data_IF_500452116994
#
_entry.id   IF_500452116994
#
_cell.length_a   1.000
_cell.length_b   1.000
_cell.length_c   1.000
_cell.angle_alpha   90.00
_cell.angle_beta   90.00
_cell.angle_gamma   90.00
#
_symmetry.space_group_name_H-M   'P 1'
#
loop_
_entity.id
_entity.type
_entity.pdbx_description
1 polymer ?
#
# COMPACT_ATOMS: atom_id res chain seq x y z
N UNK A 1 -4.43 -4.82 22.65
CA UNK A 1 -5.02 -3.07 22.14
C UNK A 1 -6.13 -3.15 20.59
N UNK A 2 -6.49 -4.55 20.02
CA UNK A 2 -7.08 -4.23 19.27
C UNK A 2 -9.00 -4.73 20.06
N UNK A 3 -8.78 -4.77 21.42
CA UNK A 3 -9.37 -4.76 22.32
C UNK A 3 -10.26 -3.34 22.24
N UNK A 4 -9.65 -2.60 22.41
CA UNK A 4 -9.41 -1.10 22.69
C UNK A 4 -10.51 -0.47 21.26
N UNK A 5 -10.28 -0.52 20.06
CA UNK A 5 -10.92 -0.88 18.84
C UNK A 5 -12.51 -1.22 18.73
N UNK A 6 -12.07 -3.02 19.25
CA UNK A 6 -13.44 -3.37 19.36
C UNK A 6 -14.11 -2.97 20.45
N UNK A 7 -14.25 -2.55 21.84
CA UNK A 7 -14.72 -1.58 22.88
C UNK A 7 -15.24 -0.24 22.43
N UNK A 8 -14.55 0.76 21.55
CA UNK A 8 -14.46 2.02 20.85
C UNK A 8 -15.96 1.56 20.12
N UNK A 9 -15.61 0.48 19.12
CA UNK A 9 -16.99 0.24 17.97
C UNK A 9 -18.37 -0.36 18.55
N UNK A 10 -18.16 -1.06 19.93
CA UNK A 10 -19.07 -1.36 20.74
C UNK A 10 -20.12 -0.19 21.28
N UNK A 11 -19.40 0.79 21.97
CA UNK A 11 -19.52 2.12 22.13
C UNK A 11 -20.61 2.86 21.35
N UNK A 12 -20.12 2.39 20.04
CA UNK A 12 -20.88 3.43 18.97
C UNK A 12 -21.54 2.81 17.88
N UNK A 13 -22.72 2.43 18.21
CA UNK A 13 -23.36 1.47 17.31
C UNK A 13 -24.08 1.88 15.70
N UNK A 14 -24.05 3.21 15.67
CA UNK A 14 -23.90 3.79 14.46
C UNK A 14 -22.58 3.91 13.54
N UNK A 15 -21.68 3.69 14.25
CA UNK A 15 -20.15 3.48 13.23
C UNK A 15 -19.50 4.41 13.66
N UNK A 16 -18.15 4.42 13.26
CA UNK A 16 -17.42 5.64 13.20
C UNK A 16 -16.49 5.88 11.93
N UNK A 17 -15.94 6.95 11.48
CA UNK A 17 -15.15 7.26 10.77
C UNK A 17 -13.99 6.94 11.24
N UNK A 18 -13.25 6.67 10.12
CA UNK A 18 -11.62 6.24 10.26
C UNK A 18 -11.20 7.58 11.30
N UNK A 19 -11.85 9.27 11.21
CA UNK A 19 -11.40 10.51 11.96
C UNK A 19 -11.56 9.98 13.34
N UNK A 20 -12.79 10.23 13.85
CA UNK A 20 -13.39 10.22 14.94
C UNK A 20 -12.73 8.72 15.73
N UNK A 21 -12.98 7.81 14.94
CA UNK A 21 -11.93 6.52 15.54
C UNK A 21 -9.95 7.06 16.18
N UNK A 22 -9.47 7.62 15.30
CA UNK A 22 -8.51 8.46 15.54
C UNK A 22 -8.02 8.94 16.65
N UNK A 23 -9.16 9.78 16.89
CA UNK A 23 -9.76 11.05 17.71
C UNK A 23 -9.76 10.58 19.31
N UNK A 24 -10.87 9.60 19.19
CA UNK A 24 -11.36 9.06 20.72
C UNK A 24 -10.38 7.61 20.82
N UNK A 25 -9.69 7.47 20.17
CA UNK A 25 -8.17 6.59 20.51
C UNK A 25 -6.83 7.70 21.15
N UNK A 26 -7.13 8.66 20.77
CA UNK A 26 -5.77 9.60 21.24
C UNK A 26 -4.59 9.44 19.70
N UNK A 27 -5.05 9.12 18.96
CA UNK A 27 -3.82 8.70 17.92
C UNK A 27 -3.77 9.38 17.18
N UNK A 28 -2.14 9.75 16.96
CA UNK A 28 -1.69 11.38 16.14
C UNK A 28 -2.18 10.56 14.58
N UNK A 29 -2.21 12.14 14.07
CA UNK A 29 -2.53 12.18 12.65
C UNK A 29 -1.67 11.14 12.02
N UNK A 30 -0.51 11.04 12.00
CA UNK A 30 0.47 10.21 11.42
C UNK A 30 0.37 8.56 11.47
N UNK A 31 -0.46 8.72 12.58
CA UNK A 31 -0.56 7.40 12.86
C UNK A 31 -1.85 6.60 11.80
N UNK A 32 -2.10 6.82 11.07
CA UNK A 32 -3.25 6.42 9.81
C UNK A 32 -3.09 4.84 9.94
N UNK A 33 -1.88 4.41 9.22
CA UNK A 33 -1.54 3.39 8.89
C UNK A 33 -1.69 2.33 10.72
N UNK A 34 -1.45 2.59 11.18
CA UNK A 34 -1.93 1.65 13.02
C UNK A 34 -3.07 1.79 13.03
N UNK A 35 -3.91 2.61 12.65
CA UNK A 35 -5.39 2.48 12.43
C UNK A 35 -6.12 1.69 11.63
N UNK A 36 -5.19 1.79 10.25
CA UNK A 36 -5.86 0.95 9.35
C UNK A 36 -5.27 -0.98 9.74
N UNK A 37 -4.34 -1.01 10.35
CA UNK A 37 -3.69 -2.07 10.83
C UNK A 37 -4.61 -3.13 11.73
N UNK A 38 -5.08 -1.83 12.70
CA UNK A 38 -5.49 -2.47 13.75
C UNK A 38 -7.16 -2.82 13.30
N UNK A 39 -7.84 -2.04 12.01
CA UNK A 39 -9.02 -2.04 11.65
C UNK A 39 -8.87 -3.68 10.85
N UNK A 40 -7.82 -4.03 10.19
CA UNK A 40 -7.40 -5.14 9.82
C UNK A 40 -7.25 -6.64 11.30
N UNK A 41 -6.53 -5.77 12.10
CA UNK A 41 -6.63 -6.99 13.26
C UNK A 41 -8.35 -7.04 13.70
N UNK A 42 -8.92 -5.82 13.50
CA UNK A 42 -10.92 -6.28 14.26
C UNK A 42 -11.49 -7.00 13.21
N UNK A 43 -11.11 -6.68 12.03
CA UNK A 43 -11.76 -7.75 11.09
C UNK A 43 -11.23 -9.43 11.05
N UNK A 44 -10.42 -9.57 11.67
CA UNK A 44 -10.22 -11.26 11.66
C UNK A 44 -10.71 -11.78 13.04
N UNK A 45 -11.24 -10.95 13.42
CA UNK A 45 -12.00 -11.25 14.65
C UNK A 45 -13.70 -10.70 14.89
N UNK A 46 -14.22 -9.95 14.24
CA UNK A 46 -15.41 -9.38 14.00
C UNK A 46 -15.95 -8.82 12.24
N UNK A 47 -17.31 -9.17 12.09
CA UNK A 47 -17.67 -8.34 10.62
C UNK A 47 -17.32 -6.90 11.22
N UNK A 48 -17.14 -6.28 9.89
CA UNK A 48 -16.66 -4.78 10.37
C UNK A 48 -17.72 -4.21 9.07
N UNK A 49 -19.00 -3.95 9.53
CA UNK A 49 -19.55 -3.47 8.52
C UNK A 49 -19.12 -1.96 7.83
N UNK A 50 -19.22 -1.82 6.69
CA UNK A 50 -18.66 -0.11 6.36
C UNK A 50 -20.09 0.28 5.64
N UNK A 51 -20.34 1.59 6.26
CA UNK A 51 -21.80 2.55 6.05
C UNK A 51 -21.12 3.52 5.02
N UNK A 52 -21.63 3.66 3.66
CA UNK A 52 -21.40 5.09 3.07
C UNK A 52 -21.85 6.16 4.09
N UNK A 53 -20.81 7.38 3.91
CA UNK A 53 -21.50 8.65 4.17
C UNK A 53 -20.47 9.72 3.46
N UNK A 54 -20.68 10.09 2.24
CA UNK A 54 -20.11 10.84 1.17
C UNK A 54 -18.73 10.17 1.27
N UNK A 55 -17.04 11.14 1.46
CA UNK A 55 -15.96 10.68 0.88
C UNK A 55 -15.25 9.84 2.64
N UNK A 56 -16.06 9.99 3.65
CA UNK A 56 -16.02 9.18 4.50
C UNK A 56 -16.57 8.17 5.52
N UNK A 57 -16.40 6.54 5.21
CA UNK A 57 -17.49 6.31 5.30
C UNK A 57 -17.36 5.58 6.67
N UNK A 58 -18.43 5.22 7.49
CA UNK A 58 -18.37 4.90 8.88
C UNK A 58 -18.33 3.24 9.24
N UNK A 59 -17.48 2.96 10.10
CA UNK A 59 -17.50 1.51 10.57
C UNK A 59 -18.39 1.39 11.59
N UNK A 60 -18.86 0.03 11.72
CA UNK A 60 -19.68 -0.63 12.74
C UNK A 60 -18.86 -1.95 13.05
N UNK A 61 -19.11 -2.10 14.27
CA UNK A 61 -19.17 -3.67 15.03
C UNK A 61 -20.20 -4.72 14.16
N UNK A 62 -19.78 -5.36 13.83
CA UNK A 62 -21.07 -6.40 13.47
C UNK A 62 -20.69 -7.55 14.52
N UNK A 63 -21.18 -8.78 14.42
CA UNK A 63 -20.60 -9.84 14.76
C UNK A 63 -19.56 -10.49 15.27
N UNK A 64 -19.41 -11.19 16.36
CA UNK A 64 -18.33 -11.72 16.28
C UNK A 64 -18.04 -13.06 15.44
N UNK A 65 -16.93 -13.11 14.73
CA UNK A 65 -16.85 -14.36 14.17
C UNK A 65 -16.91 -15.66 14.57
N UNK A 66 -18.01 -16.25 14.26
CA UNK A 66 -17.60 -18.05 14.94
C UNK A 66 -16.54 -19.00 14.41
N UNK A 67 -15.74 -18.37 13.15
CA UNK A 67 -14.67 -19.00 12.82
C UNK A 67 -13.21 -17.75 12.60
N UNK A 68 -12.33 -17.82 13.58
CA UNK A 68 -11.25 -17.22 13.12
C UNK A 68 -10.23 -16.97 11.11
N UNK A 69 -10.90 -16.13 10.97
CA UNK A 69 -10.77 -15.99 9.47
C UNK A 69 -10.05 -17.46 8.92
N UNK A 70 -11.22 -18.42 9.03
CA UNK A 70 -10.82 -19.82 8.40
C UNK A 70 -10.42 -20.02 7.39
N UNK A 71 -9.65 -20.76 6.88
CA UNK A 71 -9.40 -20.87 5.58
C UNK A 71 -10.68 -21.13 3.99
N UNK A 72 -12.17 -20.02 4.66
CA UNK A 72 -13.26 -20.06 3.92
C UNK A 72 -12.24 -19.85 2.51
N UNK A 73 -12.98 -20.35 1.45
CA UNK A 73 -12.95 -20.13 -0.50
C UNK A 73 -13.55 -18.90 -0.06
N UNK A 74 -12.95 -18.39 -1.52
CA UNK A 74 -13.59 -17.13 -2.31
C UNK A 74 -15.15 -17.64 -2.80
N UNK A 75 -16.36 -17.15 -2.29
CA UNK A 75 -16.97 -17.72 -2.41
C UNK A 75 -17.54 -17.28 -3.64
N UNK A 76 -18.76 -18.01 -4.45
CA UNK A 76 -19.04 -17.89 -5.85
C UNK A 76 -19.37 -16.36 -6.37
N UNK A 77 -19.94 -16.16 -5.90
CA UNK A 77 -20.80 -14.31 -5.65
C UNK A 77 -19.64 -13.35 -5.95
N UNK A 78 -18.25 -13.34 -4.99
CA UNK A 78 -17.37 -12.68 -4.77
C UNK A 78 -16.24 -12.87 -6.04
N UNK A 79 -15.99 -14.34 -6.26
CA UNK A 79 -15.13 -14.68 -7.40
C UNK A 79 -15.91 -13.85 -8.84
N UNK A 80 -17.45 -13.78 -8.94
CA UNK A 80 -18.19 -13.63 -10.18
C UNK A 80 -18.03 -12.02 -10.06
N UNK A 81 -18.18 -11.37 -9.08
CA UNK A 81 -17.64 -9.85 -9.08
C UNK A 81 -16.37 -9.51 -9.17
N UNK A 82 -15.57 -10.11 -8.86
CA UNK A 82 -14.02 -9.88 -9.29
C UNK A 82 -13.68 -10.08 -10.86
N UNK A 83 -13.96 -11.48 -11.42
CA UNK A 83 -14.22 -12.20 -12.81
C UNK A 83 -15.15 -10.73 -13.92
N UNK A 84 -15.62 -10.29 -13.64
CA UNK A 84 -16.96 -8.94 -13.90
C UNK A 84 -15.97 -7.89 -14.19
N UNK A 85 -15.41 -7.34 -12.91
CA UNK A 85 -14.39 -6.00 -12.73
C UNK A 85 -13.07 -6.10 -13.47
N UNK A 86 -12.81 -7.12 -13.71
CA UNK A 86 -11.57 -7.33 -14.64
C UNK A 86 -12.08 -7.32 -16.37
N UNK A 87 -12.90 -7.69 -17.05
CA UNK A 87 -13.59 -7.40 -17.99
C UNK A 87 -12.74 -8.41 -18.81
N UNK A 88 -12.49 -9.73 -18.40
CA UNK A 88 -11.95 -10.58 -19.26
C UNK A 88 -10.42 -10.27 -19.72
N UNK A 89 -9.75 -9.63 -18.67
CA UNK A 89 -7.98 -9.50 -18.67
C UNK A 89 -7.61 -9.47 -17.07
N UNK A 90 -6.65 -10.28 -17.44
CA UNK A 90 -5.63 -10.40 -16.26
C UNK A 90 -5.07 -9.08 -16.00
N UNK A 91 -5.43 -8.94 -14.53
CA UNK A 91 -5.15 -7.49 -13.93
C UNK A 91 -3.62 -7.19 -13.47
N UNK A 92 -3.12 -8.26 -13.61
CA UNK A 92 -1.44 -7.94 -13.70
C UNK A 92 -0.76 -7.86 -15.18
N UNK A 93 -1.42 -8.83 -15.94
CA UNK A 93 -1.00 -8.76 -17.38
C UNK A 93 -1.24 -7.78 -18.25
N UNK A 94 -2.56 -7.74 -18.48
CA UNK A 94 -3.22 -7.59 -19.48
C UNK A 94 -3.59 -7.82 -21.05
N UNK A 95 -3.01 -9.76 -20.63
CA UNK A 95 -3.89 -10.70 -21.74
C UNK A 95 -5.73 -10.80 -21.26
N UNK A 96 -5.87 -11.09 -22.51
CA UNK A 96 -7.85 -11.45 -22.39
C UNK A 96 -7.55 -12.83 -22.69
N UNK A 97 -8.95 -13.29 -22.24
CA UNK A 97 -9.59 -14.61 -22.40
C UNK A 97 -9.74 -14.72 -24.07
N UNK A 98 -10.38 -13.65 -24.22
CA UNK A 98 -10.62 -13.13 -25.81
C UNK A 98 -9.52 -13.38 -27.06
N UNK A 99 -8.54 -13.13 -26.91
CA UNK A 99 -7.24 -12.19 -27.59
C UNK A 99 -6.14 -13.68 -27.71
N UNK A 100 -6.17 -14.15 -26.28
CA UNK A 100 -5.11 -14.56 -25.91
C UNK A 100 -5.18 -16.15 -25.55
N UNK A 101 -6.39 -16.09 -25.43
CA UNK A 101 -7.05 -17.54 -24.82
C UNK A 101 -6.63 -17.88 -23.18
N UNK A 102 -6.06 -17.02 -22.71
CA UNK A 102 -5.75 -17.13 -21.33
C UNK A 102 -6.89 -17.51 -20.30
N UNK A 103 -7.20 -18.62 -19.38
CA UNK A 103 -7.98 -18.65 -18.34
C UNK A 103 -7.43 -17.44 -16.98
N UNK A 104 -8.76 -17.04 -16.22
CA UNK A 104 -8.39 -16.37 -14.89
C UNK A 104 -9.13 -17.34 -14.36
N UNK A 105 -8.20 -16.87 -13.36
CA UNK A 105 -8.56 -17.03 -11.80
C UNK A 105 -8.11 -15.73 -10.70
N UNK A 106 -9.70 -16.00 -9.50
CA UNK A 106 -9.13 -15.28 -9.03
C UNK A 106 -8.10 -15.51 -7.83
N UNK A 107 -7.39 -14.72 -7.52
CA UNK A 107 -6.48 -14.53 -6.40
C UNK A 107 -6.36 -13.66 -5.57
N UNK A 108 -5.54 -13.42 -4.45
CA UNK A 108 -5.80 -12.05 -3.32
C UNK A 108 -4.07 -11.58 -4.06
N UNK A 109 -4.05 -10.13 -3.43
CA UNK A 109 -2.62 -9.16 -3.79
C UNK A 109 -2.09 -9.37 -2.81
N UNK A 110 -2.64 -9.57 -1.44
CA UNK A 110 -1.83 -9.97 -0.25
C UNK A 110 -2.40 -11.40 -0.08
N UNK A 111 -1.55 -12.72 0.07
CA UNK A 111 -1.79 -14.15 0.46
C UNK A 111 -2.36 -13.72 2.13
N UNK A 112 -3.23 -14.71 1.78
CA UNK A 112 -3.89 -15.31 3.29
C UNK A 112 -3.38 -15.34 3.81
N UNK A 113 -1.94 -16.60 4.14
CA UNK A 113 -1.42 -16.76 5.25
C UNK A 113 -0.33 -15.44 5.42
N UNK A 114 -0.41 -14.48 4.89
CA UNK A 114 0.39 -13.27 5.20
C UNK A 114 -0.60 -11.97 5.86
N UNK A 115 -1.99 -12.25 6.16
CA UNK A 115 -3.17 -11.80 6.83
C UNK A 115 -3.79 -10.96 5.35
N UNK A 116 -3.98 -11.55 3.97
CA UNK A 116 -4.76 -11.11 3.11
C UNK A 116 -6.16 -11.66 3.56
N UNK A 117 -7.12 -10.76 3.54
CA UNK A 117 -8.54 -10.87 4.09
C UNK A 117 -9.65 -10.92 2.48
N UNK A 118 -10.50 -11.71 2.09
CA UNK A 118 -11.24 -12.14 1.15
C UNK A 118 -12.25 -10.23 0.74
N UNK A 119 -11.78 -9.26 1.07
CA UNK A 119 -12.57 -8.09 0.64
C UNK A 119 -12.18 -7.91 -0.77
N UNK A 120 -12.65 -7.18 -1.11
CA UNK A 120 -12.77 -7.24 -2.70
C UNK A 120 -11.62 -6.20 -3.09
N UNK A 121 -11.54 -5.38 -2.47
CA UNK A 121 -9.92 -4.92 -2.42
C UNK A 121 -8.38 -5.70 -2.89
N UNK A 122 -8.93 -6.47 -1.97
CA UNK A 122 -7.37 -7.53 -1.48
C UNK A 122 -7.51 -8.73 -2.43
N UNK A 123 -8.75 -8.50 -3.71
CA UNK A 123 -9.05 -9.55 -4.71
C UNK A 123 -8.59 -9.21 -6.07
N UNK A 124 -8.46 -9.71 -7.29
CA UNK A 124 -7.62 -9.62 -8.42
C UNK A 124 -7.66 -10.96 -9.01
N UNK A 125 -8.52 -10.56 -10.88
CA UNK A 125 -8.30 -11.82 -11.68
C UNK A 125 -6.96 -12.11 -12.25
N UNK A 126 -6.35 -13.03 -12.23
CA UNK A 126 -4.93 -13.07 -12.81
C UNK A 126 -5.16 -14.50 -13.90
N UNK A 127 -4.42 -14.06 -14.69
CA UNK A 127 -4.10 -15.15 -15.57
C UNK A 127 -3.05 -16.57 -15.06
N UNK A 128 -3.37 -17.65 -14.92
CA UNK A 128 -2.46 -19.10 -14.79
C UNK A 128 -1.42 -18.61 -14.61
N UNK A 129 -0.38 -18.09 -15.51
CA UNK A 129 0.83 -18.10 -15.62
C UNK A 129 1.26 -17.00 -14.66
N UNK A 130 0.54 -15.77 -14.77
CA UNK A 130 0.97 -14.60 -13.45
C UNK A 130 0.47 -14.83 -12.13
N UNK A 131 -0.39 -15.79 -11.77
CA UNK A 131 -1.22 -16.48 -10.43
C UNK A 131 0.15 -17.03 -10.05
N UNK A 132 0.71 -17.78 -10.78
CA UNK A 132 1.76 -18.96 -10.57
C UNK A 132 2.93 -18.33 -10.48
N UNK A 133 3.76 -17.41 -11.08
CA UNK A 133 4.82 -16.62 -10.80
C UNK A 133 4.41 -16.08 -9.41
N UNK A 134 3.37 -15.50 -9.19
CA UNK A 134 3.10 -14.83 -8.07
C UNK A 134 3.42 -15.35 -6.56
N UNK A 135 2.71 -16.28 -7.09
CA UNK A 135 3.17 -17.55 -5.47
C UNK A 135 4.52 -18.07 -5.37
N UNK A 136 4.77 -17.80 -6.86
CA UNK A 136 6.74 -18.76 -6.48
C UNK A 136 7.05 -17.19 -6.03
N UNK A 137 7.06 -16.31 -6.25
CA UNK A 137 7.35 -14.60 -5.72
C UNK A 137 7.18 -14.38 -4.09
N UNK A 138 5.97 -14.96 -3.89
CA UNK A 138 5.91 -14.66 -2.14
C UNK A 138 6.61 -15.95 -1.50
N UNK A 139 6.09 -17.32 -1.78
CA UNK A 139 6.95 -18.23 -1.28
C UNK A 139 8.52 -18.42 -1.02
N UNK A 140 9.24 -17.31 -2.12
CA UNK A 140 10.79 -17.35 -2.07
C UNK A 140 10.90 -16.19 -0.92
N UNK A 141 10.44 -15.61 -0.35
CA UNK A 141 9.99 -14.04 0.67
C UNK A 141 9.75 -14.24 1.59
N UNK A 142 8.73 -15.72 2.01
CA UNK A 142 7.15 -15.52 3.25
C UNK A 142 8.66 -14.86 4.90
N UNK A 143 9.91 -15.40 4.69
CA UNK A 143 10.54 -14.63 5.89
C UNK A 143 10.64 -13.85 6.35
N UNK A 144 11.03 -13.08 5.05
CA UNK A 144 11.68 -11.62 5.21
C UNK A 144 10.16 -10.52 4.83
N UNK A 145 9.32 -11.11 4.41
CA UNK A 145 8.33 -10.55 4.53
C UNK A 145 7.62 -10.11 5.85
N UNK A 146 7.32 -11.17 6.75
CA UNK A 146 6.85 -11.85 7.85
C UNK A 146 8.15 -10.56 9.00
N UNK A 147 9.08 -10.98 8.92
CA UNK A 147 10.01 -9.68 9.34
C UNK A 147 9.60 -7.98 9.52
N UNK A 148 9.27 -7.83 8.16
CA UNK A 148 9.35 -6.67 7.44
C UNK A 148 7.71 -6.08 7.93
N UNK A 149 6.61 -6.78 7.85
CA UNK A 149 5.87 -6.55 8.46
C UNK A 149 5.15 -6.31 9.60
N UNK A 150 6.29 -6.36 10.55
CA UNK A 150 5.87 -6.46 12.14
C UNK A 150 6.35 -4.56 12.41
N UNK A 151 6.88 -3.74 11.56
CA UNK A 151 7.33 -2.62 11.30
C UNK A 151 6.23 -1.30 11.30
N UNK A 152 5.74 -0.73 11.69
CA UNK A 152 4.62 0.25 11.53
C UNK A 152 4.92 1.33 10.54
N UNK A 153 6.18 1.93 10.48
CA UNK A 153 6.25 2.74 9.34
C UNK A 153 6.40 1.91 7.79
N UNK A 154 6.02 2.93 6.82
CA UNK A 154 5.83 1.98 5.70
C UNK A 154 7.24 2.31 4.95
N UNK A 155 7.87 3.90 5.22
CA UNK A 155 8.87 3.69 4.87
C UNK A 155 10.40 2.55 5.22
N UNK A 156 10.18 2.30 6.55
CA UNK A 156 10.58 1.08 7.17
C UNK A 156 10.51 -0.31 6.67
N UNK A 157 9.47 -0.39 6.50
CA UNK A 157 8.88 -2.22 5.15
C UNK A 157 9.91 -1.82 3.88
N UNK A 158 9.03 -0.85 3.28
CA UNK A 158 10.21 -0.88 2.12
C UNK A 158 11.38 -0.56 2.50
N UNK A 159 12.48 -0.18 3.03
CA UNK A 159 13.49 0.20 3.12
C UNK A 159 14.32 -1.51 3.91
N UNK A 160 13.55 -1.89 4.81
CA UNK A 160 14.23 -3.04 5.28
C UNK A 160 13.58 -4.48 4.40
N UNK A 161 12.68 -4.35 3.63
CA UNK A 161 12.50 -5.23 2.83
C UNK A 161 13.90 -5.40 1.41
N UNK A 162 14.15 -4.10 1.01
CA UNK A 162 15.33 -3.66 0.31
C UNK A 162 16.77 -4.19 1.10
N UNK A 163 16.90 -4.05 2.05
CA UNK A 163 17.90 -4.43 2.63
C UNK A 163 17.91 -5.85 3.25
N UNK A 164 17.24 -6.55 3.08
CA UNK A 164 16.94 -8.07 2.88
C UNK A 164 17.57 -8.35 2.00
N UNK A 165 17.31 -7.69 0.60
CA UNK A 165 17.24 -7.85 -0.47
C UNK A 165 18.84 -7.50 -1.25
N UNK A 166 19.42 -6.69 -0.23
CA UNK A 166 20.68 -5.88 -0.74
C UNK A 166 21.12 -6.40 -2.06
N UNK A 167 21.71 -5.89 -3.00
CA UNK A 167 22.10 -6.07 -4.17
C UNK A 167 21.17 -7.05 -5.07
N UNK A 168 20.31 -7.47 -4.93
CA UNK A 168 19.06 -8.12 -6.16
C UNK A 168 18.11 -7.11 -6.36
N UNK A 169 17.42 -7.67 -7.43
CA UNK A 169 16.13 -6.89 -8.01
C UNK A 169 14.91 -7.66 -7.74
N UNK A 170 13.88 -6.47 -6.26
CA UNK A 170 12.84 -6.84 -5.90
C UNK A 170 12.06 -6.31 -6.82
N UNK A 171 11.20 -6.99 -7.13
CA UNK A 171 9.72 -6.88 -7.76
C UNK A 171 8.94 -5.58 -7.53
N UNK A 172 8.57 -4.76 -8.24
CA UNK A 172 7.68 -3.92 -7.45
C UNK A 172 6.22 -4.38 -6.78
N UNK A 173 5.86 -5.39 -6.97
CA UNK A 173 4.52 -6.10 -6.77
C UNK A 173 4.99 -6.35 -4.81
N UNK A 174 6.00 -6.71 -5.09
CA UNK A 174 6.69 -7.04 -3.29
C UNK A 174 6.64 -6.05 -2.49
N UNK A 175 7.53 -4.47 -3.00
CA UNK A 175 7.33 -3.50 -2.33
C UNK A 175 5.57 -2.89 -2.32
N UNK A 176 4.66 -2.90 -3.17
CA UNK A 176 3.43 -2.34 -3.27
C UNK A 176 2.61 -3.60 -1.96
N UNK A 177 3.28 -4.16 -2.10
CA UNK A 177 2.77 -5.59 -1.18
C UNK A 177 3.37 -5.07 0.11
N UNK A 178 4.32 -4.76 0.55
CA UNK A 178 4.87 -4.57 2.13
C UNK A 178 4.42 -3.17 2.52
N UNK A 179 4.54 -2.19 1.42
CA UNK A 179 3.73 -0.85 1.73
C UNK A 179 2.36 -0.81 1.80
N UNK A 180 1.56 -2.01 1.23
CA UNK A 180 0.22 -1.61 1.17
C UNK A 180 -0.46 -0.48 1.36
N UNK A 181 -0.13 0.32 0.63
CA UNK A 181 -0.72 1.81 0.18
C UNK A 181 -0.25 1.93 -1.06
N UNK A 182 -1.09 2.57 -2.01
CA UNK A 182 -1.48 2.85 -3.33
C UNK A 182 0.21 4.14 -3.32
N UNK A 183 0.66 5.19 -2.84
CA UNK A 183 1.63 5.96 -2.36
C UNK A 183 2.88 5.05 -2.53
N UNK A 184 3.26 3.76 -2.67
CA UNK A 184 4.57 3.24 -2.77
C UNK A 184 5.44 3.72 -3.33
N UNK A 185 4.93 3.97 -4.40
CA UNK A 185 6.10 4.39 -5.27
C UNK A 185 7.10 5.71 -4.87
N UNK A 186 6.15 6.64 -4.12
CA UNK A 186 6.66 8.07 -3.74
C UNK A 186 7.54 7.49 -2.02
N UNK A 187 7.05 6.77 -1.27
CA UNK A 187 7.46 6.17 -0.34
C UNK A 187 9.17 6.24 -1.16
N UNK A 188 9.29 4.82 -1.38
CA UNK A 188 10.57 4.22 -2.26
C UNK A 188 11.17 5.62 -2.61
N UNK A 189 10.95 6.46 -3.13
CA UNK A 189 11.58 7.22 -3.88
C UNK A 189 12.28 8.65 -2.82
N UNK A 190 11.60 8.49 -1.36
CA UNK A 190 11.69 9.94 -0.10
C UNK A 190 13.04 8.81 0.39
N UNK A 191 13.08 7.36 0.69
CA UNK A 191 14.43 6.30 1.12
C UNK A 191 15.65 7.60 0.60
N UNK A 192 16.02 7.97 -0.70
CA UNK A 192 16.93 8.46 -1.19
C UNK A 192 17.48 9.52 -0.66
N UNK A 193 16.46 10.20 0.13
CA UNK A 193 16.72 11.94 1.21
C UNK A 193 17.39 11.38 2.08
N UNK A 194 17.15 10.03 2.81
CA UNK A 194 18.64 9.57 3.99
C UNK A 194 20.17 9.12 2.43
N UNK A 195 20.09 9.38 1.87
CA UNK A 195 21.59 9.22 0.87
C UNK A 195 21.31 7.27 0.23
N UNK A 196 20.15 7.26 0.25
CA UNK A 196 20.19 5.86 -0.60
C UNK A 196 20.30 5.32 -2.26
N UNK A 197 20.57 4.58 -1.79
CA UNK A 197 20.91 4.31 -3.85
C UNK A 197 20.28 3.14 -4.15
N UNK A 198 19.17 3.57 -4.90
CA UNK A 198 17.97 2.45 -5.33
C UNK A 198 18.16 2.09 -6.83
N UNK A 199 18.53 1.25 -7.68
CA UNK A 199 18.40 0.87 -8.85
C UNK A 199 16.79 0.97 -9.65
N UNK A 200 16.14 1.29 -10.59
CA UNK A 200 14.99 1.19 -11.11
C UNK A 200 15.29 0.64 -12.24
N UNK A 201 14.89 -1.23 -12.82
CA UNK A 201 14.41 -1.40 -13.66
C UNK A 201 12.89 -1.57 -14.12
N UNK A 202 12.96 -0.77 -15.66
CA UNK A 202 11.64 -1.18 -16.42
C UNK A 202 11.55 -2.23 -17.41
N UNK A 203 10.35 -3.17 -17.41
CA UNK A 203 10.42 -4.36 -18.30
C UNK A 203 9.50 -4.18 -19.04
N UNK A 204 9.53 -3.79 -20.31
CA UNK A 204 7.91 -4.21 -21.43
C UNK A 204 7.87 -5.53 -21.50
N UNK A 205 6.70 -6.19 -20.73
CA UNK A 205 6.78 -7.41 -21.31
C UNK A 205 5.79 -7.92 -22.59
N UNK A 206 5.54 -8.83 -22.74
CA UNK A 206 5.44 -9.31 -24.41
C UNK A 206 4.03 -8.83 -24.45
N UNK A 207 3.31 -8.71 -23.46
CA UNK A 207 1.92 -8.26 -23.55
C UNK A 207 1.59 -6.54 -23.88
N UNK A 208 2.54 -5.88 -23.54
CA UNK A 208 2.70 -3.88 -23.65
C UNK A 208 2.99 -3.78 -22.50
N UNK A 209 2.55 -4.39 -21.60
CA UNK A 209 2.82 -3.70 -20.06
C UNK A 209 3.94 -3.76 -19.30
N UNK A 210 4.35 -2.69 -18.55
CA UNK A 210 5.66 -2.26 -18.19
C UNK A 210 5.46 -2.67 -16.83
N UNK A 211 6.27 -3.88 -16.39
CA UNK A 211 6.98 -4.38 -14.88
C UNK A 211 8.00 -3.16 -14.38
N UNK A 212 8.29 -3.58 -13.06
CA UNK A 212 9.02 -2.40 -12.95
C UNK A 212 9.83 -3.45 -11.26
N UNK A 213 10.83 -3.46 -11.09
CA UNK A 213 11.82 -3.78 -9.87
C UNK A 213 13.03 -2.62 -9.79
N UNK A 214 13.29 -3.00 -8.37
CA UNK A 214 14.17 -2.27 -7.58
C UNK A 214 15.18 -2.52 -7.05
N UNK A 215 16.19 -2.06 -6.79
CA UNK A 215 17.45 -2.67 -6.79
C UNK A 215 18.20 -1.64 -5.06
N UNK A 216 18.47 -2.29 -3.90
CA UNK A 216 19.30 -1.13 -2.93
C UNK A 216 20.92 -1.78 -3.43
N UNK A 217 21.69 -0.56 -3.90
CA UNK A 217 22.96 -0.51 -4.22
C UNK A 217 23.60 0.06 -3.29
N UNK A 218 23.10 1.23 -2.38
CA UNK A 218 23.95 1.48 -1.19
C UNK A 218 22.69 2.18 -0.21
N UNK A 219 23.15 1.69 1.22
CA UNK A 219 22.30 2.45 2.29
C UNK A 219 22.95 3.11 3.37
N UNK A 220 22.27 4.31 4.43
CA UNK A 220 22.44 4.51 5.63
C UNK A 220 22.08 3.73 6.71
N UNK A 221 22.39 4.39 8.00
CA UNK A 221 21.61 3.96 8.74
C UNK A 221 20.14 4.98 8.88
N UNK A 222 19.10 4.40 9.48
CA UNK A 222 17.95 4.96 9.78
C UNK A 222 18.39 5.75 10.90
N UNK A 223 17.50 6.98 10.66
CA UNK A 223 17.50 7.99 11.66
C UNK A 223 16.45 7.47 13.13
N UNK A 224 16.68 7.94 14.16
CA UNK A 224 15.93 7.59 15.34
C UNK A 224 14.47 7.86 15.40
N UNK A 225 13.98 8.72 14.37
CA UNK A 225 11.81 8.53 13.86
C UNK A 225 12.37 8.59 12.32
N UNK A 226 12.80 7.85 11.63
CA UNK A 226 12.29 7.71 10.11
C UNK A 226 11.47 8.43 9.35
N UNK A 227 9.91 8.50 10.57
CA UNK A 227 9.15 9.23 9.81
C UNK A 227 8.83 10.56 9.80
N UNK A 228 9.08 10.54 11.16
CA UNK A 228 9.14 12.25 11.18
C UNK A 228 10.52 13.07 10.52
N UNK A 229 11.82 12.34 10.13
CA UNK A 229 12.73 13.07 9.80
C UNK A 229 12.32 12.93 8.10
N UNK A 230 11.50 12.19 7.45
CA UNK A 230 11.02 12.22 6.13
C UNK A 230 10.20 13.28 5.52
N UNK A 231 9.62 13.91 7.03
CA UNK A 231 8.53 14.62 6.77
C UNK A 231 8.79 15.88 7.02
N UNK A 232 9.72 16.03 7.71
CA UNK A 232 10.81 17.72 8.14
C UNK A 232 11.40 18.00 7.12
N UNK A 233 12.34 16.75 6.35
CA UNK A 233 12.96 16.91 5.02
C UNK A 233 11.70 17.30 3.56
N UNK A 234 10.57 16.84 3.47
CA UNK A 234 9.43 17.30 2.92
C UNK A 234 9.09 18.71 2.78
N UNK A 235 9.06 19.14 3.99
CA UNK A 235 8.60 20.38 4.41
C UNK A 235 9.60 21.30 4.48
N UNK A 236 11.20 20.96 4.23
CA UNK A 236 12.03 22.34 3.89
C UNK A 236 12.34 22.19 2.82
N UNK A 237 12.43 20.67 2.28
CA UNK A 237 12.15 21.35 0.21
C UNK A 237 11.36 22.25 -0.28
N UNK A 238 9.65 21.93 0.18
CA UNK A 238 8.84 22.85 -0.04
C UNK A 238 9.04 24.20 0.43
N UNK A 239 9.60 24.57 1.72
CA UNK A 239 10.17 25.73 1.88
C UNK A 239 11.04 26.29 0.63
N UNK A 240 11.86 25.37 0.24
CA UNK A 240 13.43 25.97 -0.10
C UNK A 240 13.28 26.51 -1.85
N UNK A 241 11.94 25.31 -2.28
CA UNK A 241 11.72 25.54 -3.59
C UNK A 241 10.34 27.26 -3.51
N UNK A 242 9.73 26.97 -2.59
CA UNK A 242 9.14 28.32 -2.20
C UNK A 242 9.60 30.22 -2.31
N UNK A 243 10.74 29.61 -1.71
CA UNK A 243 11.86 30.78 -1.39
C UNK A 243 12.42 31.48 -3.05
N UNK A 244 12.67 30.03 -3.59
CA UNK A 244 13.42 30.01 -5.04
C UNK A 244 12.39 30.82 -6.25
N UNK A 245 11.12 30.37 -6.46
CA UNK A 245 10.06 31.04 -7.33
C UNK A 245 9.83 32.25 -6.92
N UNK A 246 9.90 32.41 -5.23
CA UNK A 246 9.63 34.25 -4.99
C UNK A 246 10.52 35.08 -5.43
N UNK A 247 12.12 34.49 -5.68
CA UNK A 247 13.02 35.18 -6.07
C UNK A 247 13.22 35.10 -7.60
N UNK A 248 12.80 34.30 -8.08
CA UNK A 248 12.56 34.33 -9.81
C UNK A 248 11.40 35.49 -10.09
N UNK A 249 10.49 35.04 -9.52
CA UNK A 249 9.64 36.49 -9.97
C UNK A 249 10.26 37.75 -9.79
N UNK A 250 10.84 38.24 -8.81
CA UNK A 250 11.65 39.60 -8.62
C UNK A 250 12.12 39.66 -9.94
N UNK A 251 12.93 38.97 -10.22
CA UNK A 251 14.29 38.73 -11.25
C UNK A 251 13.32 39.24 -12.33
N UNK A 252 12.33 38.99 -13.09
CA UNK A 252 11.92 38.67 -14.24
C UNK A 252 10.82 40.58 -14.56
N UNK A 253 11.16 41.40 -13.04
CA UNK A 253 10.03 42.36 -13.18
C UNK A 253 10.87 43.32 -13.49
N UNK A 254 11.92 43.67 -13.74
CA UNK A 254 12.87 44.47 -13.76
C UNK A 254 13.16 45.08 -14.88
N UNK A 255 13.16 44.32 -15.93
CA UNK A 255 13.56 44.30 -17.22
C UNK A 255 12.72 45.57 -18.38
N UNK A 256 11.76 45.92 -18.04
CA UNK A 256 10.82 47.11 -18.92
C UNK A 256 10.99 48.21 -18.05
N UNK A 257 11.45 49.44 -17.88
CA UNK A 257 11.54 50.57 -18.18
C UNK A 257 12.88 51.01 -18.09
N UNK A 258 13.68 50.92 -19.64
CA UNK A 258 14.39 52.13 -19.59
C UNK A 258 14.46 52.93 -21.25
N UNK A 259 13.92 53.66 -21.76
CA UNK A 259 14.21 53.85 -23.27
C UNK A 259 13.42 55.34 -23.50
N UNK A 260 13.84 56.55 -23.00
CA UNK A 260 13.27 57.41 -23.36
C UNK A 260 14.31 58.22 -23.51
#
# INVERSE_FOLDING_TARGET
MVGKIVELLRQHPEGLTSGEIREKLCLAAHEQSQLDRRRRDVRKWYHVIVVPNGSNPRYRLGEKRTESVSRTGINGRLRATVLHAARGRCQMCGRSVAADGVKLQVDHKIPQAWGGTNDLENLWALCEECNHGKKDLFASQVDNVKIVMKHSSVHVRIGELLKLNFGTWVPSQLIEFVANRDDWKKRTRELRYLGWKIGAKRQKQPNGRVTSSYMLEKFGEWPSDPSGWIQQFERDRAKRNRTRDSSDDQSHGSSHHAAT
#
